data_IF_196642530378
#
_entry.id   IF_196642530378
#
_cell.length_a   1.000
_cell.length_b   1.000
_cell.length_c   1.000
_cell.angle_alpha   90.00
_cell.angle_beta   90.00
_cell.angle_gamma   90.00
#
_symmetry.space_group_name_H-M   'P 1'
#
loop_
_entity.id
_entity.type
_entity.pdbx_description
1 polymer ?
#
# COMPACT_ATOMS: atom_id res chain seq x y z
N UNK A 1 9.16 -30.44 39.22
CA UNK A 1 8.78 -30.81 37.73
C UNK A 1 8.15 -29.32 37.72
N UNK A 2 8.67 -29.05 36.11
CA UNK A 2 8.82 -27.17 35.68
C UNK A 2 7.39 -27.42 35.00
N UNK A 3 6.44 -26.79 34.91
CA UNK A 3 5.63 -27.65 33.75
C UNK A 3 5.65 -25.93 32.73
N UNK A 4 5.75 -26.68 31.79
CA UNK A 4 6.09 -25.61 30.13
C UNK A 4 4.77 -25.08 30.11
N UNK A 5 4.02 -24.29 30.66
CA UNK A 5 2.81 -22.94 30.52
C UNK A 5 2.92 -22.55 28.80
N UNK A 6 2.23 -23.03 28.12
CA UNK A 6 1.88 -22.34 27.26
C UNK A 6 1.18 -21.03 27.12
N UNK A 7 1.47 -19.63 27.10
CA UNK A 7 0.55 -18.93 27.03
C UNK A 7 -0.41 -18.70 25.88
N UNK A 8 -1.85 -18.72 26.44
CA UNK A 8 -2.61 -18.05 25.19
C UNK A 8 -2.42 -17.58 24.03
N UNK A 9 -2.28 -17.31 22.99
CA UNK A 9 -2.26 -16.20 21.95
C UNK A 9 -2.71 -15.20 22.47
N UNK A 10 -2.28 -13.57 22.08
CA UNK A 10 -2.67 -12.60 22.38
C UNK A 10 -3.67 -12.83 21.39
N UNK A 11 -5.31 -12.10 22.10
CA UNK A 11 -6.32 -11.75 21.15
C UNK A 11 -6.58 -10.27 20.94
N UNK A 12 -6.64 -10.05 19.92
CA UNK A 12 -6.62 -8.58 19.21
C UNK A 12 -8.53 -8.12 19.17
N UNK A 13 -8.26 -6.72 19.33
CA UNK A 13 -10.10 -6.19 18.83
C UNK A 13 -9.70 -6.17 17.22
N UNK A 14 -11.00 -6.45 16.70
CA UNK A 14 -11.55 -6.71 15.13
C UNK A 14 -12.13 -5.97 15.07
N UNK A 15 -12.03 -5.14 13.77
CA UNK A 15 -13.33 -4.14 13.02
C UNK A 15 -13.32 -4.55 11.60
N UNK A 16 -14.46 -4.62 10.96
CA UNK A 16 -14.55 -4.65 9.51
C UNK A 16 -15.55 -3.47 8.80
N UNK A 17 -14.50 -2.15 7.96
CA UNK A 17 -15.01 -1.61 7.84
C UNK A 17 -14.81 -1.00 6.32
N UNK A 18 -15.74 -0.14 5.87
CA UNK A 18 -15.44 0.55 4.68
C UNK A 18 -14.39 1.70 4.64
N UNK A 19 -13.35 2.27 4.17
CA UNK A 19 -12.52 2.92 3.95
C UNK A 19 -12.20 3.63 2.48
N UNK A 20 -12.72 4.36 2.10
CA UNK A 20 -12.37 4.94 0.49
C UNK A 20 -11.13 5.33 0.37
N UNK A 21 -10.51 6.05 1.47
CA UNK A 21 -9.46 6.54 1.39
C UNK A 21 -8.19 5.26 1.46
N UNK A 22 -8.10 4.02 1.42
CA UNK A 22 -7.60 3.07 1.92
C UNK A 22 -8.03 2.45 0.25
N UNK A 23 -8.54 2.21 0.26
CA UNK A 23 -9.31 1.44 -1.14
C UNK A 23 -9.02 1.96 -2.40
N UNK A 24 -9.14 3.54 -2.76
CA UNK A 24 -8.76 4.43 -3.48
C UNK A 24 -7.69 4.09 -3.71
N UNK A 25 -6.51 4.16 -2.73
CA UNK A 25 -5.40 4.48 -2.69
C UNK A 25 -4.33 3.36 -3.42
N UNK A 26 -5.24 1.85 -2.75
CA UNK A 26 -4.91 0.62 -2.93
C UNK A 26 -5.21 -0.09 -4.55
N UNK A 27 -6.45 0.61 -4.61
CA UNK A 27 -6.88 0.10 -6.19
C UNK A 27 -5.81 0.81 -7.10
N UNK A 28 -5.36 1.76 -6.77
CA UNK A 28 -4.55 2.75 -7.89
C UNK A 28 -2.68 1.92 -8.16
N UNK A 29 -2.86 1.91 -6.44
CA UNK A 29 -1.36 0.55 -6.47
C UNK A 29 -1.33 -0.58 -7.46
N UNK A 30 -2.90 -1.25 -7.47
CA UNK A 30 -2.62 -2.02 -8.00
C UNK A 30 -3.02 -2.07 -9.57
N UNK A 31 -3.05 -0.87 -10.49
CA UNK A 31 -3.17 -0.65 -12.05
C UNK A 31 -2.27 -1.21 -12.53
N UNK A 32 -1.08 -1.18 -11.80
CA UNK A 32 0.31 -2.03 -12.63
C UNK A 32 0.22 -3.05 -12.65
N UNK A 33 -0.75 -4.00 -11.74
CA UNK A 33 -0.09 -4.89 -11.29
C UNK A 33 -0.91 -6.48 -11.91
N UNK A 34 -2.42 -5.58 -12.78
CA UNK A 34 -3.03 -6.56 -13.86
C UNK A 34 -2.23 -7.58 -14.33
N UNK A 35 -1.64 -6.99 -14.83
CA UNK A 35 -0.57 -8.17 -15.74
C UNK A 35 0.28 -9.36 -14.91
N UNK A 36 0.79 -8.79 -14.22
CA UNK A 36 1.55 -10.01 -13.25
C UNK A 36 0.89 -11.26 -12.48
N UNK A 37 -0.35 -10.37 -12.15
CA UNK A 37 -0.94 -11.06 -11.03
C UNK A 37 -2.37 -11.58 -11.80
N UNK A 38 -2.33 -13.45 -11.45
CA UNK A 38 -3.33 -13.83 -11.71
C UNK A 38 -4.49 -13.52 -10.05
N UNK A 39 -5.48 -13.90 -11.39
CA UNK A 39 -6.93 -14.09 -10.27
C UNK A 39 -7.39 -11.91 -10.05
N UNK A 40 -7.14 -11.50 -10.11
CA UNK A 40 -7.08 -9.90 -9.83
C UNK A 40 -8.34 -9.55 -11.14
N UNK A 41 -9.50 -8.88 -11.06
CA UNK A 41 -10.12 -7.98 -11.89
C UNK A 41 -9.62 -7.92 -13.32
N UNK A 42 -10.29 -8.18 -14.46
CA UNK A 42 -9.72 -7.70 -15.63
C UNK A 42 -9.81 -5.64 -15.73
N UNK A 43 -10.60 -5.46 -15.01
CA UNK A 43 -10.84 -3.82 -14.94
C UNK A 43 -9.34 -2.99 -14.10
N UNK A 44 -8.74 -3.66 -13.99
CA UNK A 44 -7.44 -2.90 -13.28
C UNK A 44 -6.28 -3.35 -14.66
N UNK A 45 -6.04 -4.55 -15.30
CA UNK A 45 -5.50 -3.75 -16.30
C UNK A 45 -6.20 -3.18 -17.63
N UNK A 46 -7.28 -3.09 -17.97
CA UNK A 46 -8.19 -2.25 -18.59
C UNK A 46 -8.42 -0.79 -18.57
N UNK A 47 -8.25 -0.67 -16.98
CA UNK A 47 -8.24 1.23 -16.81
C UNK A 47 -6.69 1.55 -17.14
N UNK A 48 -5.71 0.28 -16.65
CA UNK A 48 -4.73 0.86 -16.74
C UNK A 48 -3.88 1.34 -18.42
N UNK A 49 -4.46 0.07 -19.32
CA UNK A 49 -4.57 0.68 -20.97
C UNK A 49 -5.24 1.38 -21.16
N UNK A 50 -6.07 2.40 -20.76
CA UNK A 50 -7.02 2.96 -21.45
C UNK A 50 -5.96 4.83 -20.53
N UNK A 51 -5.48 4.90 -19.92
CA UNK A 51 -4.83 5.82 -19.23
C UNK A 51 -4.11 6.67 -20.51
N UNK A 52 -4.17 7.70 -20.65
CA UNK A 52 -3.41 8.85 -21.79
C UNK A 52 -1.86 7.80 -21.25
N UNK A 53 -0.73 7.70 -22.59
CA UNK A 53 1.18 7.25 -22.43
C UNK A 53 1.28 8.41 -21.20
N UNK A 54 1.41 9.53 -21.53
CA UNK A 54 2.07 10.18 -20.33
C UNK A 54 1.28 10.09 -19.00
N UNK A 55 0.12 9.96 -18.69
CA UNK A 55 -0.39 9.29 -17.53
C UNK A 55 0.11 7.84 -16.83
N UNK A 56 -0.05 7.17 -18.19
CA UNK A 56 0.59 5.85 -17.94
C UNK A 56 2.49 5.86 -17.31
N UNK A 57 3.34 6.37 -18.04
CA UNK A 57 4.60 6.83 -17.38
C UNK A 57 4.69 7.43 -16.13
N UNK A 58 3.68 8.40 -16.12
CA UNK A 58 4.05 9.20 -14.78
C UNK A 58 3.63 8.11 -13.55
N UNK A 59 2.52 7.96 -14.07
CA UNK A 59 2.30 5.90 -13.25
C UNK A 59 2.73 5.32 -12.58
N UNK A 60 3.67 4.65 -13.40
CA UNK A 60 4.63 3.87 -13.52
C UNK A 60 5.70 4.18 -12.80
N UNK A 61 6.26 5.35 -12.65
CA UNK A 61 7.42 5.19 -12.15
C UNK A 61 6.87 6.06 -10.73
N UNK A 62 5.70 6.49 -10.87
CA UNK A 62 4.94 6.96 -8.96
C UNK A 62 4.71 5.89 -8.25
N UNK A 63 4.75 4.37 -8.95
CA UNK A 63 4.15 3.04 -7.98
C UNK A 63 5.25 2.25 -8.21
N UNK A 64 6.35 2.29 -8.68
CA UNK A 64 7.77 1.55 -8.50
C UNK A 64 8.37 2.28 -7.33
N UNK A 65 8.37 3.47 -7.20
CA UNK A 65 9.10 4.52 -6.52
C UNK A 65 8.63 4.93 -5.25
N UNK A 66 7.89 5.73 -5.19
CA UNK A 66 7.44 6.67 -4.14
C UNK A 66 5.88 6.57 -3.83
N UNK A 67 4.82 5.73 -4.53
CA UNK A 67 3.90 5.41 -4.03
C UNK A 67 3.78 4.70 -2.73
N UNK A 68 3.87 3.84 -2.16
CA UNK A 68 4.26 3.31 -1.10
C UNK A 68 4.64 4.10 0.44
N UNK A 69 5.50 5.29 -0.17
CA UNK A 69 6.11 6.29 0.61
C UNK A 69 4.83 7.47 1.00
N UNK A 70 4.25 7.84 0.24
CA UNK A 70 2.88 8.77 0.51
C UNK A 70 1.87 8.24 0.45
N UNK A 71 1.58 6.45 1.03
CA UNK A 71 0.57 6.30 1.35
C UNK A 71 -0.08 6.97 2.52
N UNK A 72 -1.73 6.85 2.62
CA UNK A 72 -2.73 7.84 3.61
C UNK A 72 -1.80 7.14 5.04
N UNK A 73 -1.28 8.25 5.84
CA UNK A 73 -0.77 7.93 7.32
C UNK A 73 -1.70 8.67 8.18
N UNK A 74 -3.18 7.98 8.49
CA UNK A 74 -4.18 8.68 9.13
C UNK A 74 -5.38 8.03 8.73
N UNK A 75 -6.32 8.49 9.67
CA UNK A 75 -7.82 8.45 9.33
C UNK A 75 -8.14 9.44 8.49
N UNK A 76 -8.42 9.59 7.28
CA UNK A 76 -9.23 10.67 6.62
C UNK A 76 -11.00 10.33 5.43
N UNK A 77 -11.52 10.88 5.88
CA UNK A 77 -12.68 11.27 6.07
C UNK A 77 -13.37 10.98 4.40
N UNK A 78 -12.61 11.40 3.51
CA UNK A 78 -12.63 10.49 1.78
C UNK A 78 -11.05 10.51 1.09
N UNK A 79 -11.12 10.13 0.31
CA UNK A 79 -9.90 10.31 -1.01
C UNK A 79 -9.99 11.86 -1.00
N UNK A 80 -10.92 12.32 -1.36
CA UNK A 80 -10.28 13.76 -1.78
C UNK A 80 -10.07 14.83 -0.23
N UNK A 81 -10.39 14.11 0.53
CA UNK A 81 -9.83 14.74 2.26
C UNK A 81 -8.26 14.25 2.02
N UNK A 82 -7.72 13.45 1.76
CA UNK A 82 -6.46 12.91 1.35
C UNK A 82 -5.55 13.52 0.77
N UNK A 83 -6.75 13.40 -0.37
CA UNK A 83 -5.37 14.50 -1.72
C UNK A 83 -5.42 16.08 -1.34
N UNK A 84 -6.78 16.97 -0.29
CA UNK A 84 -6.63 17.90 0.63
C UNK A 84 -5.00 17.92 1.41
N UNK A 85 -5.27 17.14 2.03
CA UNK A 85 -3.96 17.16 3.11
C UNK A 85 -2.59 17.13 2.50
N UNK A 86 -2.41 15.99 1.44
CA UNK A 86 -1.34 16.27 0.22
C UNK A 86 -1.16 17.31 -0.28
N UNK A 87 -2.09 18.45 -0.93
CA UNK A 87 -1.69 19.53 -1.56
C UNK A 87 -2.23 20.85 -0.31
N UNK A 88 -2.08 20.31 0.51
CA UNK A 88 -1.56 21.43 1.70
C UNK A 88 -0.30 21.51 2.27
N UNK A 89 0.75 20.35 2.83
CA UNK A 89 1.71 20.25 2.98
C UNK A 89 2.19 21.11 1.62
N UNK A 90 3.36 21.76 2.47
CA UNK A 90 4.58 22.36 1.74
C UNK A 90 5.49 21.42 0.85
N UNK A 91 5.86 21.88 -0.57
CA UNK A 91 6.78 21.10 -0.97
C UNK A 91 7.87 20.50 -0.61
N UNK A 92 8.67 21.05 0.36
CA UNK A 92 9.40 21.04 1.45
C UNK A 92 9.32 20.16 2.03
N UNK A 93 8.61 19.93 2.90
CA UNK A 93 7.55 19.03 3.76
C UNK A 93 7.47 17.24 3.08
N UNK A 94 7.16 17.41 1.75
CA UNK A 94 6.89 16.20 1.21
C UNK A 94 8.10 15.70 0.57
N UNK A 95 8.91 16.51 -0.12
CA UNK A 95 10.42 16.04 -0.23
C UNK A 95 11.07 15.71 1.26
N UNK A 96 10.91 16.24 2.12
CA UNK A 96 11.86 15.55 3.29
C UNK A 96 11.37 14.54 4.00
N UNK A 97 9.88 13.90 3.57
CA UNK A 97 9.07 12.94 3.75
C UNK A 97 9.25 11.72 3.23
N UNK A 98 9.53 11.79 1.74
CA UNK A 98 9.80 10.87 0.57
C UNK A 98 11.30 10.42 0.96
N UNK A 99 12.32 11.56 1.35
CA UNK A 99 13.23 11.75 1.63
C UNK A 99 13.58 10.39 2.89
N UNK A 100 13.29 10.63 3.90
CA UNK A 100 13.06 9.87 5.40
C UNK A 100 12.23 8.69 4.86
N UNK A 101 11.26 8.54 3.92
CA UNK A 101 11.09 7.28 3.58
C UNK A 101 11.39 6.10 2.96
N UNK A 102 12.71 6.85 1.89
CA UNK A 102 13.60 6.21 1.22
C UNK A 102 14.54 5.60 2.40
N UNK A 103 14.77 6.36 2.99
CA UNK A 103 16.31 6.18 4.03
C UNK A 103 15.55 4.89 5.47
N UNK A 104 14.33 5.07 5.56
CA UNK A 104 13.56 4.02 6.05
C UNK A 104 13.95 2.77 5.88
N UNK A 105 13.31 2.51 4.40
CA UNK A 105 13.31 1.28 3.52
C UNK A 105 14.70 0.77 4.02
N UNK A 106 16.12 1.45 3.65
CA UNK A 106 16.91 1.13 3.67
C UNK A 106 17.71 0.86 4.93
N UNK A 107 16.95 1.44 5.98
CA UNK A 107 17.26 0.55 7.39
C UNK A 107 16.70 -0.91 7.64
N UNK A 108 14.97 -0.89 6.80
CA UNK A 108 14.56 -1.91 6.98
C UNK A 108 15.09 -3.17 6.24
N UNK A 109 16.20 -3.57 5.07
CA UNK A 109 16.66 -4.23 5.07
C UNK A 109 18.18 -4.19 5.77
N UNK A 110 18.41 -3.67 6.67
CA UNK A 110 19.80 -3.98 7.66
C UNK A 110 20.84 -3.22 7.13
N UNK A 111 20.55 -2.26 6.00
CA UNK A 111 21.69 -0.99 5.47
C UNK A 111 21.20 0.69 6.25
N UNK A 112 22.31 1.32 6.08
CA UNK A 112 22.41 3.09 5.88
C UNK A 112 22.06 3.14 4.78
N UNK A 113 21.89 4.31 4.14
CA UNK A 113 21.77 5.27 3.15
C UNK A 113 23.68 5.14 3.08
N UNK A 114 24.18 5.35 1.95
CA UNK A 114 25.38 6.30 1.79
C UNK A 114 25.20 7.55 2.06
N UNK A 115 26.45 7.80 2.66
CA UNK A 115 26.16 9.12 2.87
C UNK A 115 26.17 10.13 1.75
N UNK A 116 26.50 10.03 0.60
CA UNK A 116 26.92 10.49 -0.75
C UNK A 116 25.64 10.37 -1.73
N UNK A 117 24.79 9.29 -1.34
CA UNK A 117 23.93 8.93 -2.10
C UNK A 117 22.90 9.65 -3.09
N UNK A 118 22.72 10.88 -2.23
CA UNK A 118 21.80 12.02 -3.39
C UNK A 118 22.60 12.74 -4.25
N UNK A 119 24.56 12.78 -3.50
CA UNK A 119 25.19 13.30 -5.04
C UNK A 119 25.15 13.56 -6.36
N UNK A 120 24.73 12.62 -6.84
CA UNK A 120 24.67 12.28 -8.16
C UNK A 120 23.20 11.81 -8.71
N UNK A 121 23.16 11.73 -10.08
CA UNK A 121 21.51 10.74 -10.34
C UNK A 121 22.43 9.09 -10.51
N UNK A 122 23.45 9.02 -10.44
CA UNK A 122 24.57 7.46 -10.91
C UNK A 122 24.49 6.83 -9.34
N UNK A 123 24.75 7.68 -8.35
CA UNK A 123 24.90 7.22 -6.50
C UNK A 123 23.41 6.87 -6.56
N UNK A 124 22.39 7.83 -6.46
CA UNK A 124 20.77 7.46 -6.44
C UNK A 124 20.65 6.39 -6.69
N UNK A 125 20.73 6.11 -8.12
CA UNK A 125 20.27 4.98 -8.67
C UNK A 125 20.57 3.51 -7.98
N UNK A 126 21.85 3.98 -8.56
CA UNK A 126 22.63 2.41 -7.95
C UNK A 126 22.40 2.37 -6.83
N UNK A 127 21.86 3.20 -5.44
CA UNK A 127 22.07 3.07 -3.68
C UNK A 127 20.75 2.17 -3.88
N UNK A 128 19.51 2.86 -4.40
CA UNK A 128 18.20 2.46 -4.59
C UNK A 128 18.22 1.06 -5.27
N UNK A 129 18.42 1.09 -6.56
CA UNK A 129 18.31 -0.20 -6.73
C UNK A 129 19.35 -1.30 -6.49
N UNK A 130 20.31 -1.24 -5.86
CA UNK A 130 21.10 -2.30 -5.15
C UNK A 130 20.10 -2.48 -3.67
N UNK A 131 19.23 -1.70 -3.26
CA UNK A 131 18.56 -1.97 -2.03
C UNK A 131 17.52 -2.48 -2.36
N UNK A 132 16.73 -2.20 -2.90
CA UNK A 132 15.26 -3.01 -3.88
C UNK A 132 15.42 -4.22 -4.33
N UNK A 133 16.96 -4.45 -5.03
CA UNK A 133 17.25 -5.76 -5.75
C UNK A 133 17.06 -6.78 -5.05
N UNK A 134 18.00 -6.43 -3.61
CA UNK A 134 18.30 -7.60 -2.49
C UNK A 134 16.60 -7.53 -1.77
N UNK A 135 15.39 -6.88 -1.78
CA UNK A 135 14.51 -7.34 -1.42
C UNK A 135 13.56 -7.92 -1.87
N UNK A 136 13.53 -8.28 -3.78
CA UNK A 136 12.81 -8.97 -4.75
C UNK A 136 14.10 -10.44 -4.48
N UNK A 137 14.76 -10.65 -4.28
CA UNK A 137 16.06 -11.54 -4.12
C UNK A 137 15.65 -12.66 -3.39
N UNK A 138 15.26 -11.81 -1.76
CA UNK A 138 14.98 -12.84 -0.94
C UNK A 138 13.37 -13.64 -0.63
N UNK A 139 12.46 -13.00 -2.10
CA UNK A 139 11.43 -13.29 -2.61
C UNK A 139 11.71 -14.06 -3.83
N UNK A 140 12.86 -14.55 -4.21
CA UNK A 140 13.18 -15.63 -5.43
C UNK A 140 12.45 -14.63 -6.51
N UNK A 141 12.06 -12.98 -6.54
CA UNK A 141 11.98 -12.93 -7.40
C UNK A 141 12.85 -11.67 -8.22
N UNK A 142 13.02 -11.44 -9.90
CA UNK A 142 13.19 -10.29 -10.05
C UNK A 142 12.76 -8.90 -9.83
N UNK A 143 13.37 -7.79 -9.34
CA UNK A 143 13.01 -6.30 -9.78
C UNK A 143 12.28 -6.28 -11.10
N UNK A 144 11.72 -4.86 -11.55
CA UNK A 144 10.96 -4.98 -12.40
C UNK A 144 12.43 -4.19 -13.19
N UNK A 145 12.26 -4.77 -14.55
CA UNK A 145 13.59 -4.83 -15.10
C UNK A 145 13.84 -3.10 -16.08
N UNK A 146 13.00 -2.36 -15.03
CA UNK A 146 12.83 -0.69 -16.25
C UNK A 146 12.74 0.45 -14.60
N UNK A 147 13.54 -0.60 -13.44
CA UNK A 147 13.67 0.57 -12.13
C UNK A 147 14.55 1.27 -12.37
N UNK A 148 15.38 1.04 -13.02
CA UNK A 148 16.79 1.71 -13.31
C UNK A 148 16.23 3.29 -14.02
N UNK A 149 15.56 3.21 -14.74
CA UNK A 149 14.97 4.61 -15.31
C UNK A 149 14.12 4.60 -14.72
N UNK A 150 13.25 4.36 -13.92
CA UNK A 150 12.14 5.08 -13.15
C UNK A 150 12.82 5.62 -11.76
N UNK A 151 14.36 5.23 -11.14
CA UNK A 151 14.76 5.95 -10.57
C UNK A 151 15.76 7.21 -10.56
N UNK A 152 15.86 6.91 -12.13
CA UNK A 152 16.82 8.03 -12.34
C UNK A 152 15.68 8.88 -12.71
N UNK A 153 14.63 8.84 -13.30
CA UNK A 153 13.09 9.62 -13.05
C UNK A 153 12.61 10.35 -12.05
N UNK A 154 12.66 9.56 -10.79
CA UNK A 154 12.57 9.84 -9.50
C UNK A 154 13.14 10.91 -9.25
N UNK A 155 14.89 10.81 -9.31
CA UNK A 155 15.87 11.84 -9.22
C UNK A 155 15.97 13.10 -9.91
N UNK A 156 15.25 13.07 -10.82
CA UNK A 156 14.93 14.58 -11.24
C UNK A 156 13.69 14.94 -10.56
N UNK A 157 12.54 14.06 -10.56
CA UNK A 157 11.78 14.62 -9.47
C UNK A 157 12.13 15.65 -8.29
N UNK A 158 12.76 14.62 -7.45
CA UNK A 158 13.33 15.22 -6.24
C UNK A 158 14.19 16.89 -6.55
N UNK A 159 14.76 16.64 -7.30
CA UNK A 159 15.65 18.37 -7.90
C UNK A 159 14.30 19.29 -7.57
N UNK A 160 13.17 19.29 -7.88
CA UNK A 160 12.42 19.88 -7.87
C UNK A 160 10.94 19.60 -6.90
N UNK A 161 11.26 19.85 -6.09
CA UNK A 161 10.16 19.56 -4.88
C UNK A 161 8.93 20.51 -5.27
N UNK A 162 8.63 21.55 -5.64
CA UNK A 162 7.64 21.81 -6.14
C UNK A 162 6.93 21.49 -7.14
N UNK A 163 7.25 21.35 -8.39
CA UNK A 163 7.05 20.55 -9.66
C UNK A 163 7.01 19.01 -9.09
N UNK A 164 7.42 18.31 -8.11
CA UNK A 164 6.93 16.68 -7.75
C UNK A 164 5.66 16.67 -6.60
N UNK A 165 5.63 17.61 -6.53
CA UNK A 165 4.59 17.86 -5.36
C UNK A 165 3.25 18.02 -6.53
N UNK A 166 3.13 18.93 -7.00
CA UNK A 166 2.41 19.23 -8.23
C UNK A 166 1.73 18.00 -8.97
N UNK A 167 2.95 17.61 -9.68
CA UNK A 167 2.60 16.51 -10.50
C UNK A 167 2.09 15.09 -9.68
N UNK A 168 2.63 14.75 -8.61
CA UNK A 168 1.68 13.35 -7.58
C UNK A 168 0.42 14.49 -7.56
N UNK A 169 0.12 15.69 -6.74
CA UNK A 169 -1.34 16.18 -6.68
C UNK A 169 -2.19 15.65 -8.00
N UNK A 170 -1.57 16.23 -8.86
CA UNK A 170 -1.97 16.68 -9.73
C UNK A 170 -2.63 15.34 -10.67
N UNK A 171 -1.71 14.52 -10.76
CA UNK A 171 -2.17 12.87 -11.08
C UNK A 171 -2.83 12.37 -10.21
N UNK A 172 -2.94 12.12 -9.24
CA UNK A 172 -3.85 11.86 -8.38
C UNK A 172 -5.44 12.23 -8.25
N UNK A 173 -5.64 13.51 -8.41
CA UNK A 173 -6.59 13.89 -8.81
C UNK A 173 -7.33 13.97 -9.72
N UNK A 174 -6.36 14.14 -11.05
CA UNK A 174 -6.62 13.40 -11.78
C UNK A 174 -7.36 12.08 -11.81
N UNK A 175 -6.73 11.12 -11.38
CA UNK A 175 -7.09 9.50 -11.34
C UNK A 175 -8.69 9.48 -10.45
N UNK A 176 -8.91 10.26 -9.74
CA UNK A 176 -9.77 10.26 -8.99
C UNK A 176 -10.88 10.70 -9.86
N UNK A 177 -11.16 11.84 -10.44
CA UNK A 177 -11.86 12.49 -11.50
C UNK A 177 -12.40 11.64 -12.24
N UNK A 178 -11.65 11.09 -13.27
CA UNK A 178 -11.29 10.47 -14.74
C UNK A 178 -12.10 9.02 -14.23
N UNK A 179 -11.58 8.38 -13.46
CA UNK A 179 -11.36 6.89 -13.13
C UNK A 179 -12.03 6.67 -11.53
N UNK A 180 -11.72 6.75 -10.48
CA UNK A 180 -11.63 6.56 -9.22
C UNK A 180 -13.21 6.70 -8.64
N UNK A 181 -13.49 7.82 -8.69
CA UNK A 181 -14.81 8.55 -8.00
C UNK A 181 -16.01 7.79 -8.86
N UNK A 182 -16.14 7.79 -10.20
CA UNK A 182 -17.29 6.87 -10.84
C UNK A 182 -17.15 5.05 -10.21
N UNK A 183 -16.29 4.67 -10.24
CA UNK A 183 -15.90 3.33 -9.73
C UNK A 183 -15.78 3.00 -8.39
N UNK A 184 -15.37 3.97 -7.27
CA UNK A 184 -16.26 4.08 -6.59
C UNK A 184 -18.22 4.01 -5.96
N UNK A 185 -18.67 4.95 -6.44
CA UNK A 185 -20.23 5.11 -6.75
C UNK A 185 -20.85 3.55 -6.78
N UNK A 186 -19.90 2.71 -7.70
CA UNK A 186 -20.39 1.53 -8.28
C UNK A 186 -19.89 0.08 -7.42
N UNK A 187 -18.78 0.24 -6.45
CA UNK A 187 -18.25 -0.46 -5.97
C UNK A 187 -18.71 -0.70 -4.57
N UNK A 188 -18.82 0.90 -3.98
CA UNK A 188 -19.46 1.03 -2.77
C UNK A 188 -20.67 0.31 -1.84
N UNK A 189 -21.72 0.05 -2.99
CA UNK A 189 -22.84 -0.94 -2.16
C UNK A 189 -22.17 -2.24 -1.54
N UNK A 190 -21.60 -2.69 -2.77
CA UNK A 190 -21.07 -4.13 -2.11
C UNK A 190 -20.40 -4.46 -1.21
N UNK A 191 -19.45 -3.31 -0.91
CA UNK A 191 -18.07 -3.26 -0.04
C UNK A 191 -18.82 -2.71 1.34
N UNK A 192 -19.84 -2.21 1.13
CA UNK A 192 -20.38 -1.88 2.42
C UNK A 192 -21.30 -3.06 3.21
N UNK A 193 -21.84 -3.87 1.83
CA UNK A 193 -22.65 -5.25 2.27
C UNK A 193 -21.32 -5.98 2.95
N UNK A 194 -20.97 -6.70 1.91
CA UNK A 194 -19.65 -6.92 2.44
C UNK A 194 -19.09 -6.87 4.42
N UNK A 195 -18.56 -5.47 4.39
CA UNK A 195 -18.13 -5.19 5.76
C UNK A 195 -19.20 -5.48 6.71
N UNK A 196 -20.54 -4.92 6.60
CA UNK A 196 -21.67 -5.22 7.14
C UNK A 196 -21.90 -6.91 7.62
N UNK A 197 -21.73 -7.92 6.51
CA UNK A 197 -22.25 -9.24 6.70
C UNK A 197 -20.97 -9.83 7.81
N UNK A 198 -19.96 -9.39 7.82
CA UNK A 198 -18.57 -10.07 8.46
C UNK A 198 -18.84 -9.06 10.07
N UNK A 199 -19.09 -8.05 10.10
CA UNK A 199 -19.15 -7.20 11.21
C UNK A 199 -20.53 -8.02 12.01
N UNK A 200 -21.29 -8.43 11.51
CA UNK A 200 -22.58 -9.09 12.31
C UNK A 200 -22.22 -10.42 12.79
N UNK A 201 -21.13 -11.28 12.17
CA UNK A 201 -20.36 -12.42 12.72
C UNK A 201 -19.26 -12.27 13.82
N UNK A 202 -18.64 -11.26 13.67
CA UNK A 202 -17.64 -10.41 14.70
C UNK A 202 -17.43 -10.56 16.03
N UNK A 203 -18.68 -10.74 17.13
CA UNK A 203 -18.77 -11.06 18.45
C UNK A 203 -17.58 -11.02 19.29
N UNK A 204 -16.51 -11.74 18.69
CA UNK A 204 -15.75 -12.47 19.86
C UNK A 204 -14.05 -12.29 19.68
N UNK A 205 -13.73 -12.06 20.70
CA UNK A 205 -11.71 -11.88 20.23
C UNK A 205 -11.32 -13.25 20.01
N UNK A 206 -10.52 -12.84 18.94
CA UNK A 206 -10.09 -13.68 18.37
C UNK A 206 -8.21 -13.72 18.15
N UNK A 207 -7.35 -14.89 18.22
CA UNK A 207 -6.48 -14.63 17.58
C UNK A 207 -6.14 -14.14 16.28
N UNK A 208 -5.13 -13.20 16.08
CA UNK A 208 -4.88 -12.68 14.69
C UNK A 208 -4.88 -14.08 13.17
N UNK A 209 -4.50 -14.61 13.35
CA UNK A 209 -3.92 -15.21 12.26
C UNK A 209 -5.36 -16.01 12.16
N UNK A 210 -6.28 -16.47 13.54
CA UNK A 210 -7.53 -17.01 12.90
C UNK A 210 -8.64 -15.70 12.78
N UNK A 211 -8.28 -14.67 12.78
CA UNK A 211 -9.46 -14.04 12.45
C UNK A 211 -9.04 -13.41 10.88
N UNK A 212 -8.22 -13.34 10.43
CA UNK A 212 -7.34 -13.14 8.88
C UNK A 212 -8.12 -14.65 8.28
N UNK A 213 -7.59 -15.84 8.71
CA UNK A 213 -8.34 -17.06 8.30
C UNK A 213 -10.14 -16.79 7.69
N UNK A 214 -10.66 -16.50 8.84
CA UNK A 214 -12.01 -16.37 9.09
C UNK A 214 -12.50 -15.15 7.60
N UNK A 215 -11.97 -14.05 8.06
CA UNK A 215 -12.43 -12.60 7.17
C UNK A 215 -12.01 -13.25 5.73
N UNK A 216 -10.80 -13.60 5.20
CA UNK A 216 -10.11 -13.31 4.05
C UNK A 216 -10.33 -14.97 3.31
N UNK A 217 -10.48 -15.80 4.02
CA UNK A 217 -10.59 -17.11 3.78
C UNK A 217 -8.89 -17.49 3.63
N UNK A 218 -8.33 -16.96 4.01
CA UNK A 218 -6.54 -17.31 3.70
C UNK A 218 -6.00 -17.39 4.94
N UNK A 219 -5.27 -18.68 4.86
CA UNK A 219 -3.91 -19.04 6.07
C UNK A 219 -2.78 -18.29 5.82
N UNK A 220 -2.60 -17.66 6.42
CA UNK A 220 -1.22 -16.64 6.39
C UNK A 220 -0.64 -17.12 7.11
N UNK A 221 -0.45 -18.16 7.97
CA UNK A 221 0.63 -18.59 8.73
C UNK A 221 2.07 -18.15 8.43
N UNK A 222 2.57 -17.59 9.50
CA UNK A 222 4.26 -17.56 9.22
C UNK A 222 4.70 -16.65 8.37
N UNK A 223 3.84 -15.85 7.85
CA UNK A 223 3.62 -14.89 6.62
C UNK A 223 3.83 -13.35 7.44
N UNK A 224 3.00 -13.08 8.15
CA UNK A 224 3.23 -12.09 9.14
C UNK A 224 3.42 -11.88 10.85
N UNK A 225 3.52 -13.25 10.97
CA UNK A 225 3.78 -13.51 12.44
C UNK A 225 4.54 -12.42 13.60
N UNK A 226 5.62 -12.66 13.20
CA UNK A 226 6.56 -11.19 13.95
C UNK A 226 5.61 -9.61 13.87
N UNK A 227 4.87 -9.49 13.06
CA UNK A 227 4.11 -8.47 13.19
C UNK A 227 3.15 -8.61 13.85
N UNK A 228 2.16 -9.45 13.78
CA UNK A 228 0.94 -9.59 14.07
C UNK A 228 1.21 -9.76 16.09
N UNK A 229 2.36 -10.28 16.45
CA UNK A 229 2.55 -10.30 17.82
C UNK A 229 2.80 -9.06 18.63
N UNK A 230 2.66 -7.55 17.83
CA UNK A 230 2.51 -6.25 18.47
C UNK A 230 1.37 -5.70 17.95
N UNK A 231 0.56 -6.24 17.23
CA UNK A 231 -0.70 -5.73 16.92
C UNK A 231 -1.70 -6.23 18.23
N UNK A 232 -2.30 -5.16 18.41
CA UNK A 232 -3.65 -5.18 19.69
C UNK A 232 -5.03 -5.08 18.95
N UNK A 233 -4.93 -4.26 17.64
CA UNK A 233 -6.06 -4.20 16.39
C UNK A 233 -5.98 -4.34 15.23
N UNK A 234 -6.81 -5.10 14.56
CA UNK A 234 -7.21 -5.34 13.56
C UNK A 234 -8.13 -4.52 12.99
N UNK A 235 -8.15 -4.14 11.37
CA UNK A 235 -9.27 -3.47 10.47
C UNK A 235 -9.12 -4.19 9.40
N UNK A 236 -10.31 -4.93 9.16
CA UNK A 236 -10.23 -5.74 7.69
C UNK A 236 -10.93 -4.66 7.29
N UNK A 237 -10.53 -4.55 5.72
CA UNK A 237 -11.07 -3.97 4.84
C UNK A 237 -11.50 -4.22 3.04
N UNK A 238 -12.76 -4.01 3.13
CA UNK A 238 -13.23 -5.02 2.30
C UNK A 238 -12.91 -4.12 0.66
N UNK A 239 -11.67 -4.53 -0.65
CA UNK A 239 -11.79 -4.19 -1.71
C UNK A 239 -12.06 -4.56 -3.12
N UNK A 240 -11.70 -3.49 -3.94
CA UNK A 240 -12.24 -4.28 -5.46
C UNK A 240 -10.94 -4.77 -5.88
N UNK A 241 -11.48 -5.65 -6.66
CA UNK A 241 -10.68 -5.98 -7.90
C UNK A 241 -9.37 -6.61 -7.77
N UNK A 242 -9.13 -6.82 -6.14
CA UNK A 242 -7.90 -7.31 -5.51
C UNK A 242 -8.06 -9.29 -5.63
N UNK A 243 -9.17 -9.57 -6.17
CA UNK A 243 -9.24 -10.94 -6.12
C UNK A 243 -8.94 -12.00 -4.81
N UNK A 244 -7.75 -12.26 -5.11
CA UNK A 244 -6.92 -13.71 -4.02
C UNK A 244 -6.19 -13.10 -3.43
N UNK A 245 -6.08 -12.09 -3.40
CA UNK A 245 -4.32 -11.43 -3.08
C UNK A 245 -5.52 -10.53 -1.35
N UNK A 246 -4.32 -10.78 -0.36
CA UNK A 246 -4.64 -9.78 0.74
C UNK A 246 -3.20 -8.86 0.94
N UNK A 247 -3.30 -7.71 0.77
CA UNK A 247 -2.67 -6.61 1.54
C UNK A 247 -2.63 -6.32 2.91
N UNK A 248 -1.43 -6.18 3.73
CA UNK A 248 -1.13 -6.20 4.77
C UNK A 248 -0.66 -4.17 4.69
N UNK A 249 -1.43 -3.81 5.51
CA UNK A 249 -0.67 -2.09 5.82
C UNK A 249 -0.35 -1.60 7.15
N UNK A 250 0.75 -1.47 7.92
CA UNK A 250 0.82 -1.48 9.22
C UNK A 250 0.66 0.08 9.53
N UNK A 251 -0.26 0.25 10.12
CA UNK A 251 -0.15 2.13 10.96
C UNK A 251 0.78 2.35 12.20
N UNK A 252 0.38 3.46 12.77
CA UNK A 252 0.88 4.11 13.65
C UNK A 252 1.10 2.88 14.92
N UNK A 253 1.72 2.35 15.86
CA UNK A 253 1.18 2.14 17.13
C UNK A 253 1.24 0.28 16.78
N UNK A 254 -0.38 0.00 17.50
CA UNK A 254 -0.35 -1.50 17.64
C UNK A 254 -1.68 -1.89 16.62
N UNK A 255 -1.81 -0.94 15.41
CA UNK A 255 -2.69 -1.41 14.52
C UNK A 255 -2.54 -2.28 12.89
N UNK A 256 -2.77 -2.78 12.51
CA UNK A 256 -2.91 -3.32 11.19
C UNK A 256 -4.60 -3.20 10.53
N UNK A 257 -4.04 -2.97 9.02
CA UNK A 257 -5.13 -2.95 8.47
C UNK A 257 -4.76 -4.11 7.69
N UNK A 258 -6.04 -5.03 7.57
CA UNK A 258 -5.95 -6.18 6.26
C UNK A 258 -7.33 -5.44 4.89
N UNK A 259 -6.26 -5.53 4.05
CA UNK A 259 -7.42 -5.22 2.65
C UNK A 259 -7.39 -6.65 1.60
N UNK A 260 -8.77 -6.75 1.55
CA UNK A 260 -9.04 -8.15 0.96
C UNK A 260 -10.34 -8.32 -0.10
N UNK A 261 -10.39 -8.96 -1.35
CA UNK A 261 -11.18 -9.14 -1.72
C UNK A 261 -12.19 -9.24 -1.26
N UNK A 262 -13.45 -7.95 -1.93
CA UNK A 262 -14.58 -8.29 -1.02
C UNK A 262 -15.83 -9.19 -1.60
N UNK A 263 -16.55 -9.56 -0.38
CA UNK A 263 -17.01 -11.24 -0.55
C UNK A 263 -18.30 -11.31 0.16
N UNK A 264 -19.37 -12.09 0.22
CA UNK A 264 -20.15 -12.47 1.55
C UNK A 264 -19.82 -13.70 2.21
N UNK A 265 -20.01 -13.59 3.16
CA UNK A 265 -19.42 -14.70 4.01
C UNK A 265 -20.05 -16.00 3.96
#
# INVERSE_FOLDING_TARGET
MDRNYILAPPVVSIDVTVDQTYTMFNTLMLLQTGERLSGVDPWLQQTFAALPPERQAFHQVFVNTVGDLLAPQGPFSSFLAYLQHLSAQSAAELHTQTLQGLGKWFSKQGNLPPEDWLSSPQRFTESLYAMIARHWEAKQEDPNPRLHEYLTTLYTWLQDPAGFQARVVGHLRWLWETVLAAEWARVEPILTESALAFRDRNGSMMAPNEAIRVITGRDLQGAWDEMLKTVTRLIFIPVPHIGPYVILNTGPGDLARILFGARLP
#
